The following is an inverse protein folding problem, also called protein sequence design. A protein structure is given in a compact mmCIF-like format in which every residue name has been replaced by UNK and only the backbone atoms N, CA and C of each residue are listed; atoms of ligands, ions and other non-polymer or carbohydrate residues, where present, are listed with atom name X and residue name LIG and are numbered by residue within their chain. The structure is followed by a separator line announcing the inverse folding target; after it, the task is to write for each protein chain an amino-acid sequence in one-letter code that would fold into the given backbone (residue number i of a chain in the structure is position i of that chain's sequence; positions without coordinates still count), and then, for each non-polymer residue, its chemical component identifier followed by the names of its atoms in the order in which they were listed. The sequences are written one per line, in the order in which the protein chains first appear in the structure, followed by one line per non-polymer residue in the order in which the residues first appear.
data_IF_889126599261
#
_entry.id   IF_889126599261
#
_cell.length_a   1.000
_cell.length_b   1.000
_cell.length_c   1.000
_cell.angle_alpha   90.00
_cell.angle_beta   90.00
_cell.angle_gamma   90.00
#
_symmetry.space_group_name_H-M   'P 1'
#
loop_
_entity.id
_entity.type
_entity.pdbx_description
1 polymer ?
#
# COMPACT_ATOMS: atom_id res chain seq x y z
N UNK A 1 18.67 -12.66 -18.15
CA UNK A 1 18.31 -13.35 -17.26
C UNK A 1 17.89 -13.18 -16.38
N UNK A 2 17.94 -12.55 -16.10
CA UNK A 2 17.85 -12.73 -15.64
C UNK A 2 18.04 -13.09 -14.54
N UNK A 3 18.40 -13.07 -14.31
CA UNK A 3 18.08 -13.51 -13.47
C UNK A 3 18.49 -12.84 -12.52
N UNK A 4 18.23 -12.32 -12.75
CA UNK A 4 18.80 -12.00 -11.60
C UNK A 4 17.63 -11.27 -11.11
N UNK A 5 17.24 -11.71 -11.08
CA UNK A 5 16.94 -11.68 -10.11
C UNK A 5 16.84 -12.34 -9.21
N UNK A 6 16.26 -13.04 -9.65
CA UNK A 6 16.55 -13.42 -8.67
C UNK A 6 17.48 -13.69 -7.67
N UNK A 7 18.38 -12.90 -8.05
CA UNK A 7 19.56 -12.85 -7.27
C UNK A 7 18.89 -12.52 -6.32
N UNK A 8 18.48 -11.25 -6.09
CA UNK A 8 17.86 -10.42 -4.54
C UNK A 8 17.46 -11.31 -3.81
N UNK A 9 16.76 -12.43 -3.91
CA UNK A 9 16.13 -13.50 -2.94
C UNK A 9 17.16 -14.12 -2.67
N UNK A 10 17.89 -14.04 -1.41
CA UNK A 10 18.85 -14.66 -1.22
C UNK A 10 18.70 -16.60 -0.81
N UNK A 11 19.60 -16.90 -1.24
CA UNK A 11 18.90 -18.69 -1.35
C UNK A 11 19.84 -19.38 -0.10
N UNK A 12 19.62 -18.88 0.85
CA UNK A 12 20.97 -19.30 2.41
C UNK A 12 19.92 -20.74 2.48
N UNK A 13 19.35 -20.85 1.96
CA UNK A 13 18.12 -22.90 2.77
C UNK A 13 19.24 -23.38 3.18
N UNK A 14 20.74 -23.41 1.65
CA UNK A 14 21.89 -24.39 2.14
C UNK A 14 22.87 -23.77 3.07
N UNK A 15 23.19 -22.88 3.20
CA UNK A 15 24.18 -21.97 4.04
C UNK A 15 23.41 -21.88 5.05
N UNK A 16 24.22 -22.17 6.42
CA UNK A 16 23.60 -21.52 7.23
C UNK A 16 24.58 -20.70 7.99
N UNK A 17 25.42 -20.27 7.56
CA UNK A 17 26.52 -19.36 8.68
C UNK A 17 26.19 -18.22 8.10
N UNK A 18 25.62 -17.38 8.85
CA UNK A 18 25.20 -15.52 8.25
C UNK A 18 25.90 -14.89 8.90
N UNK A 19 26.34 -13.89 8.46
CA UNK A 19 27.13 -12.46 8.71
C UNK A 19 25.65 -12.09 10.12
N UNK A 20 26.86 -11.41 10.93
CA UNK A 20 25.51 -10.89 12.03
C UNK A 20 24.83 -9.13 11.06
N UNK A 21 25.50 -9.12 9.88
CA UNK A 21 24.92 -7.98 9.15
C UNK A 21 23.89 -9.17 8.93
N UNK A 22 23.56 -9.66 7.99
CA UNK A 22 22.23 -10.12 7.16
C UNK A 22 21.70 -11.03 8.33
N UNK A 23 21.93 -11.29 9.60
CA UNK A 23 20.78 -11.86 10.65
C UNK A 23 20.26 -10.37 11.06
N UNK A 24 20.74 -9.58 11.55
CA UNK A 24 20.17 -8.30 11.82
C UNK A 24 18.78 -7.92 10.58
N UNK A 25 19.68 -7.85 9.21
CA UNK A 25 18.57 -7.46 8.05
C UNK A 25 17.47 -8.59 8.33
N UNK A 26 17.62 -10.05 8.27
CA UNK A 26 16.47 -10.83 7.69
C UNK A 26 15.56 -10.90 9.48
N UNK A 27 15.87 -10.05 10.53
CA UNK A 27 15.25 -9.78 11.43
C UNK A 27 14.33 -8.50 11.66
N UNK A 28 14.60 -7.51 10.50
CA UNK A 28 13.97 -6.59 10.34
C UNK A 28 13.07 -6.49 9.31
N UNK A 29 13.45 -7.71 8.43
CA UNK A 29 12.32 -7.89 7.25
C UNK A 29 11.32 -8.98 8.33
N UNK A 30 11.73 -9.68 8.85
CA UNK A 30 10.25 -10.63 10.00
C UNK A 30 9.82 -9.36 10.34
N UNK A 31 10.12 -8.95 11.11
CA UNK A 31 9.12 -8.00 12.00
C UNK A 31 8.61 -6.83 11.09
N UNK A 32 8.95 -6.87 9.84
CA UNK A 32 7.48 -5.93 8.62
C UNK A 32 6.86 -7.09 8.17
N UNK A 33 6.74 -8.15 8.30
CA UNK A 33 5.58 -9.31 7.74
C UNK A 33 4.62 -9.21 8.99
N UNK A 34 5.40 -9.10 10.33
CA UNK A 34 4.17 -8.88 11.63
C UNK A 34 2.99 -8.17 11.35
N UNK A 35 3.48 -7.01 10.80
CA UNK A 35 1.89 -5.84 10.20
C UNK A 35 1.60 -6.32 9.34
N UNK A 36 1.39 -7.36 8.39
CA UNK A 36 0.68 -7.97 7.28
C UNK A 36 -0.94 -6.84 6.84
N UNK A 37 -0.72 -6.47 5.65
CA UNK A 37 -1.92 -5.75 6.05
C UNK A 37 -3.15 -6.57 4.77
N UNK A 38 -2.71 -7.86 4.80
CA UNK A 38 -3.52 -8.22 3.65
C UNK A 38 -5.06 -8.77 4.07
N UNK A 39 -5.81 -8.42 3.48
CA UNK A 39 -7.15 -8.47 3.84
C UNK A 39 -7.54 -7.33 4.41
N UNK A 40 -6.47 -6.24 4.83
CA UNK A 40 -6.96 -5.25 5.23
C UNK A 40 -7.77 -4.25 4.11
N UNK A 41 -9.07 -3.29 4.97
CA UNK A 41 -9.98 -2.48 3.90
C UNK A 41 -9.76 -1.18 4.71
N UNK A 42 -8.87 0.02 3.46
CA UNK A 42 -8.70 0.79 4.47
C UNK A 42 -9.77 2.55 3.86
N UNK A 43 -10.03 3.44 4.35
CA UNK A 43 -11.04 4.37 4.16
C UNK A 43 -10.13 5.83 4.03
N UNK A 44 -10.20 6.41 3.35
CA UNK A 44 -9.42 7.81 3.34
C UNK A 44 -10.36 9.18 4.40
N UNK A 45 -9.46 9.31 5.28
CA UNK A 45 -10.05 10.13 6.38
C UNK A 45 -9.29 11.66 5.76
N UNK A 46 -8.65 11.57 4.94
CA UNK A 46 -7.93 12.98 5.34
C UNK A 46 -7.27 12.95 3.74
N UNK A 47 -7.38 14.25 3.19
CA UNK A 47 -6.16 14.28 1.62
C UNK A 47 -5.98 15.72 1.80
N UNK A 48 -5.19 15.54 0.56
CA UNK A 48 -5.06 17.49 0.57
C UNK A 48 -6.23 17.66 -0.81
N UNK A 49 -6.40 19.06 -0.93
CA UNK A 49 -7.35 19.32 -2.28
C UNK A 49 -6.86 18.59 -3.51
N UNK A 50 -5.58 18.67 -3.95
CA UNK A 50 -5.30 18.42 -4.81
C UNK A 50 -4.81 16.86 -5.29
N UNK A 51 -5.53 15.82 -4.17
CA UNK A 51 -5.64 15.00 -4.84
C UNK A 51 -6.84 14.39 -5.04
N UNK A 52 -7.36 13.22 -5.92
CA UNK A 52 -8.85 12.75 -6.36
C UNK A 52 -9.25 11.64 -5.16
N UNK A 53 -8.64 11.07 -4.46
CA UNK A 53 -8.88 9.94 -3.14
C UNK A 53 -9.85 10.94 -1.95
N UNK A 54 -10.77 10.52 -1.83
CA UNK A 54 -11.64 11.36 -0.73
C UNK A 54 -12.34 10.17 0.02
N UNK A 55 -13.41 10.67 1.03
CA UNK A 55 -13.52 10.26 2.39
C UNK A 55 -14.19 9.05 1.99
N UNK A 56 -15.01 8.92 0.40
CA UNK A 56 -16.07 8.05 -0.21
C UNK A 56 -15.03 6.89 -0.75
N UNK A 57 -13.47 6.69 -1.26
CA UNK A 57 -12.88 5.69 -1.16
C UNK A 57 -12.44 4.72 -0.54
N UNK A 58 -12.57 3.73 -0.71
CA UNK A 58 -12.05 2.51 0.16
C UNK A 58 -11.08 1.66 -0.41
N UNK A 59 -10.08 1.28 0.03
CA UNK A 59 -8.82 0.63 -0.64
C UNK A 59 -9.11 -1.11 -0.02
N UNK A 60 -8.79 -2.18 -0.88
CA UNK A 60 -8.70 -3.47 -0.29
C UNK A 60 -7.42 -3.87 -0.79
N UNK A 61 -6.92 -4.33 0.59
CA UNK A 61 -5.43 -4.64 -0.05
C UNK A 61 -5.52 -6.21 0.26
N UNK A 62 -4.16 -6.65 -0.30
CA UNK A 62 -3.40 -8.03 -0.35
C UNK A 62 -1.91 -7.92 -0.23
N UNK A 63 -1.74 -8.74 0.53
CA UNK A 63 0.01 -8.78 0.64
C UNK A 63 0.16 -10.44 0.79
N UNK A 64 1.09 -10.54 -0.22
CA UNK A 64 2.29 -12.17 -0.07
C UNK A 64 3.54 -11.68 0.55
N UNK A 65 3.47 -11.80 1.28
CA UNK A 65 5.33 -11.70 1.30
C UNK A 65 5.38 -10.08 1.51
N UNK A 66 6.23 -9.49 1.03
CA UNK A 66 6.49 -8.06 1.19
C UNK A 66 5.74 -7.49 -0.02
N UNK A 67 5.06 -8.18 -1.17
CA UNK A 67 4.28 -7.05 -2.55
C UNK A 67 3.09 -7.06 -1.83
N UNK A 68 2.85 -6.05 -1.88
CA UNK A 68 1.32 -5.36 -1.70
C UNK A 68 0.64 -5.10 -2.85
N UNK A 69 -1.06 -5.21 -3.11
CA UNK A 69 -1.64 -4.36 -4.29
C UNK A 69 -2.92 -4.57 -3.61
N UNK A 70 -3.51 -3.36 -4.21
CA UNK A 70 -4.88 -2.81 -4.03
C UNK A 70 -5.39 -2.16 -4.91
N UNK A 71 -7.00 -2.82 -4.70
CA UNK A 71 -7.91 -2.41 -5.66
C UNK A 71 -8.68 -1.03 -4.88
N UNK A 72 -8.74 -0.32 -5.31
CA UNK A 72 -9.65 1.19 -4.99
C UNK A 72 -10.16 1.95 -5.65
N UNK A 73 -11.49 2.67 -4.88
CA UNK A 73 -13.00 2.84 -6.02
C UNK A 73 -13.66 3.65 -4.69
N UNK A 74 -14.72 4.78 -4.79
CA UNK A 74 -15.69 5.56 -4.33
C UNK A 74 -14.93 6.76 -4.69
N UNK A 75 -16.38 7.56 -4.63
CA UNK A 75 -16.20 9.16 -4.67
C UNK A 75 -15.97 9.47 -5.76
N UNK A 76 -14.38 10.32 -6.05
CA UNK A 76 -14.44 10.75 -7.54
C UNK A 76 -13.10 9.26 -8.29
N UNK A 77 -13.18 8.53 -7.43
CA UNK A 77 -12.09 7.36 -8.50
C UNK A 77 -13.04 6.49 -8.77
N UNK A 78 -13.00 6.25 -9.86
CA UNK A 78 -14.01 4.95 -10.48
C UNK A 78 -13.14 3.78 -10.48
N UNK A 79 -12.16 3.61 -10.54
CA UNK A 79 -11.12 2.34 -10.35
C UNK A 79 -9.71 2.84 -9.92
N UNK A 80 -8.92 2.23 -9.22
CA UNK A 80 -7.74 2.22 -9.33
C UNK A 80 -6.82 1.25 -8.77
N UNK A 81 -5.80 0.99 -8.97
CA UNK A 81 -5.19 -0.59 -8.88
C UNK A 81 -3.68 0.41 -7.74
N UNK A 82 -3.24 -0.29 -6.98
CA UNK A 82 -2.05 -0.02 -6.82
C UNK A 82 -1.33 -1.25 -6.69
N UNK A 83 0.04 -1.22 -6.23
CA UNK A 83 1.02 -2.02 -6.91
C UNK A 83 2.47 -2.12 -5.99
N UNK A 84 3.15 -2.38 -4.94
CA UNK A 84 4.00 -2.16 -4.06
C UNK A 84 4.72 -3.06 -3.49
N UNK A 85 5.56 -2.62 -2.39
CA UNK A 85 6.42 -3.22 -1.39
C UNK A 85 5.89 -2.99 -0.15
N UNK A 86 5.67 -3.59 1.05
CA UNK A 86 5.66 -3.31 2.14
C UNK A 86 7.16 -3.64 3.26
N UNK A 87 7.58 -3.27 3.84
CA UNK A 87 9.14 -2.91 4.42
C UNK A 87 9.06 -2.29 5.52
N UNK A 88 9.26 -2.86 6.59
CA UNK A 88 9.24 -2.34 8.16
C UNK A 88 7.91 -1.44 8.08
N UNK A 89 7.95 -0.93 8.40
CA UNK A 89 6.84 -0.21 8.28
C UNK A 89 6.20 0.82 7.83
N UNK A 90 6.41 0.83 6.55
CA UNK A 90 6.74 2.04 5.25
C UNK A 90 6.16 0.55 4.34
N UNK A 91 5.18 1.22 3.81
CA UNK A 91 4.62 0.98 2.14
C UNK A 91 5.03 2.01 1.23
N UNK A 92 5.81 1.44 0.09
CA UNK A 92 6.12 2.17 -1.04
C UNK A 92 5.32 1.91 -2.20
N UNK A 93 4.51 2.30 -3.05
CA UNK A 93 4.01 1.78 -4.36
C UNK A 93 3.68 2.64 -5.26
N UNK A 94 3.01 2.46 -5.87
CA UNK A 94 3.06 3.37 -7.33
C UNK A 94 1.48 2.61 -7.23
N UNK A 95 0.50 4.05 -8.35
CA UNK A 95 -0.73 3.92 -8.58
C UNK A 95 -1.35 4.37 -9.50
N UNK A 96 -3.03 3.83 -10.25
CA UNK A 96 -3.14 4.13 -11.15
C UNK A 96 -4.53 4.42 -11.12
N UNK A 97 -5.33 5.16 -11.93
CA UNK A 97 -6.90 5.25 -11.52
C UNK A 97 -7.37 5.87 -12.52
N UNK A 98 -8.57 5.75 -12.96
CA UNK A 98 -9.74 6.62 -13.78
C UNK A 98 -11.00 7.18 -12.92
N UNK A 99 -10.99 8.39 -13.15
CA UNK A 99 -11.85 9.48 -12.25
C UNK A 99 -13.11 9.32 -12.78
N UNK A 100 -14.53 8.98 -12.22
CA UNK A 100 -15.82 8.99 -12.96
C UNK A 100 -16.03 9.94 -13.98
N UNK A 101 -14.92 11.16 -14.22
CA UNK A 101 -15.54 12.13 -15.20
C UNK A 101 -14.55 11.30 -16.43
N UNK A 102 -13.47 10.54 -16.50
CA UNK A 102 -12.83 9.62 -17.24
C UNK A 102 -11.31 9.85 -17.57
N UNK A 103 -10.96 10.50 -16.82
CA UNK A 103 -9.34 11.35 -16.16
C UNK A 103 -8.54 10.04 -16.14
N UNK A 104 -7.49 9.71 -16.58
CA UNK A 104 -7.00 9.31 -15.90
C UNK A 104 -5.23 9.43 -14.97
N UNK A 105 -5.11 9.12 -13.92
CA UNK A 105 -3.88 9.55 -13.44
C UNK A 105 -2.90 8.52 -12.42
N UNK A 106 -1.38 8.56 -12.53
CA UNK A 106 -0.82 8.07 -11.98
C UNK A 106 0.67 8.69 -11.40
N UNK A 107 0.71 7.92 -9.60
CA UNK A 107 1.41 8.17 -9.18
C UNK A 107 2.36 7.25 -8.13
N UNK A 108 2.63 7.85 -7.14
CA UNK A 108 3.98 7.41 -6.46
C UNK A 108 3.35 7.78 -5.15
N UNK A 109 3.46 6.82 -3.94
CA UNK A 109 3.20 6.87 -2.53
C UNK A 109 4.44 6.27 -1.75
N UNK A 110 4.53 7.04 -1.08
CA UNK A 110 5.14 6.25 0.49
C UNK A 110 4.39 6.23 2.04
N UNK A 111 4.31 5.56 2.66
CA UNK A 111 3.22 5.55 3.62
C UNK A 111 4.00 4.68 4.87
N UNK A 112 3.58 5.35 5.97
CA UNK A 112 4.17 4.86 7.36
C UNK A 112 2.83 4.51 7.90
N UNK A 113 3.36 3.36 8.23
CA UNK A 113 1.90 2.46 8.92
C UNK A 113 2.34 3.25 10.72
N UNK A 114 1.11 3.22 11.20
CA UNK A 114 0.60 3.57 12.51
C UNK A 114 0.03 2.14 13.17
N UNK A 115 -0.46 1.92 13.85
CA UNK A 115 -1.09 1.05 15.06
C UNK A 115 -1.35 1.82 16.05
N UNK A 116 -2.91 1.59 15.51
CA UNK A 116 -3.76 2.46 16.84
C UNK A 116 -3.76 1.72 17.81
N UNK A 117 -4.35 2.33 18.83
CA UNK A 117 -4.75 1.96 20.46
C UNK A 117 -5.93 0.57 20.33
N UNK A 118 -6.62 0.21 19.22
CA UNK A 118 -8.14 0.02 19.14
C UNK A 118 -7.23 -1.90 18.34
N UNK A 119 -6.05 -1.36 17.52
CA UNK A 119 -5.30 -2.32 17.18
C UNK A 119 -5.92 -2.48 15.26
N UNK A 120 -6.30 -1.41 14.97
CA UNK A 120 -6.71 -0.98 13.72
C UNK A 120 -5.35 -0.12 13.56
N UNK A 121 -5.01 -0.29 12.09
CA UNK A 121 -4.25 0.10 11.35
C UNK A 121 -4.41 1.80 10.84
N UNK A 122 -3.21 2.58 10.98
CA UNK A 122 -4.00 4.26 10.16
C UNK A 122 -2.40 4.29 8.92
N UNK A 123 -2.51 4.37 8.03
CA UNK A 123 -1.55 4.76 6.80
C UNK A 123 -1.49 6.18 6.49
N UNK A 124 -0.57 6.65 7.23
CA UNK A 124 0.00 8.06 6.79
C UNK A 124 0.77 8.48 5.50
N UNK A 125 -0.06 8.60 4.64
CA UNK A 125 0.36 9.35 3.00
C UNK A 125 1.44 10.29 2.92
N UNK A 126 2.52 10.07 2.32
CA UNK A 126 3.11 11.16 0.47
C UNK A 126 3.11 10.71 -0.27
N UNK A 127 2.43 11.46 -1.32
CA UNK A 127 1.85 11.13 -2.59
C UNK A 127 2.70 12.06 -3.86
N UNK A 128 2.84 11.81 -4.85
CA UNK A 128 3.14 12.82 -5.91
C UNK A 128 2.38 12.37 -7.16
N UNK A 129 1.79 12.61 -7.94
CA UNK A 129 1.86 12.65 -9.30
C UNK A 129 2.85 12.36 -10.40
N UNK A 130 2.51 10.90 -11.21
CA UNK A 130 3.82 11.00 -12.50
C UNK A 130 3.38 11.68 -13.48
N UNK A 131 1.47 11.58 -13.68
CA UNK A 131 1.10 11.90 -14.88
C UNK A 131 0.98 13.78 -14.78
N UNK A 132 0.60 14.48 -13.68
CA UNK A 132 0.60 15.90 -13.93
C UNK A 132 1.68 16.29 -12.67
N UNK A 133 1.98 17.77 -12.62
CA UNK A 133 2.21 17.87 -11.38
C UNK A 133 1.56 18.21 -10.07
N UNK A 134 2.30 17.83 -8.60
CA UNK A 134 1.57 17.97 -7.52
C UNK A 134 2.04 16.65 -6.40
N UNK A 135 1.73 17.49 -5.55
CA UNK A 135 2.04 16.54 -4.31
C UNK A 135 0.99 16.64 -2.99
N UNK A 136 1.28 15.87 -2.25
CA UNK A 136 0.05 15.79 -1.35
C UNK A 136 0.42 15.01 -0.12
N UNK A 137 -0.32 14.76 0.79
CA UNK A 137 -0.44 13.92 1.75
C UNK A 137 -1.92 13.60 2.73
N UNK A 138 -2.48 12.46 2.90
CA UNK A 138 -3.29 11.99 3.35
C UNK A 138 -3.24 10.56 4.15
N UNK A 139 -4.41 10.92 4.56
CA UNK A 139 -4.48 9.15 6.20
C UNK A 139 -6.04 8.28 5.41
N UNK A 140 -5.24 7.30 5.07
CA UNK A 140 -6.19 6.16 5.22
C UNK A 140 -6.04 5.53 6.38
N UNK A 141 -7.44 5.18 7.21
CA UNK A 141 -7.97 4.40 8.57
C UNK A 141 -8.21 3.02 7.81
N UNK A 142 -8.07 2.05 8.72
CA UNK A 142 -8.70 0.82 8.47
C UNK A 142 -9.92 0.38 9.11
N UNK A 143 -10.40 -0.07 8.06
CA UNK A 143 -12.07 -0.32 8.66
C UNK A 143 -12.89 -1.55 8.81
N UNK A 144 -13.76 -2.20 9.37
CA UNK A 144 -14.44 -3.47 9.65
C UNK A 144 -15.13 -3.70 8.50
N UNK A 145 -15.26 -4.97 8.23
CA UNK A 145 -16.15 -5.28 7.25
C UNK A 145 -17.31 -5.02 6.66
N UNK A 146 -18.01 -4.55 8.45
CA UNK A 146 -19.40 -4.01 8.58
C UNK A 146 -19.07 -2.74 8.29
N UNK A 147 -18.53 -1.71 8.10
CA UNK A 147 -18.02 -0.21 7.72
C UNK A 147 -18.25 -0.02 6.18
N UNK A 148 -17.45 -1.39 5.50
CA UNK A 148 -17.23 -1.07 4.12
C UNK A 148 -18.78 -1.18 3.16
N UNK A 149 -19.36 -0.20 2.73
CA UNK A 149 -20.41 0.09 2.30
C UNK A 149 -20.70 -0.84 1.12
N UNK A 150 -21.46 -1.68 0.99
CA UNK A 150 -21.70 -2.40 -0.29
C UNK A 150 -22.39 -1.54 -1.41
N UNK A 151 -20.95 -1.85 -2.14
CA UNK A 151 -20.75 -0.67 -3.59
C UNK A 151 -20.36 -1.91 -4.59
N UNK A 152 -21.25 -1.87 -5.75
CA UNK A 152 -20.92 -2.36 -6.54
C UNK A 152 -19.43 -2.28 -7.42
N UNK A 153 -18.97 -3.30 -7.61
CA UNK A 153 -17.12 -3.20 -8.09
C UNK A 153 -17.37 -2.79 -9.49
N UNK A 154 -16.68 -1.53 -10.36
CA UNK A 154 -16.62 -1.22 -11.18
C UNK A 154 -16.44 -2.44 -12.17
N UNK A 155 -15.92 -3.47 -12.02
CA UNK A 155 -15.94 -4.89 -13.35
C UNK A 155 -15.96 -5.83 -12.72
#
# INVERSE_FOLDING_TARGET
MALAHEAAIPRYTDDLSLTENETEWMKEYETSTEQSIDGCVFKSISNDTDGDVGGETYFWFEQTDDLIHARYHGGSVRLGHLVGHHLGDTLDFRYAHVTITGDTATGHSVDRIECLDDGRLRLHEEWEWDSKSGTGSSILEEVSEQQVPQIEEPL
#
